data_IF_564390265845
#
_entry.id   IF_564390265845
#
_cell.length_a   1.000
_cell.length_b   1.000
_cell.length_c   1.000
_cell.angle_alpha   90.00
_cell.angle_beta   90.00
_cell.angle_gamma   90.00
#
_symmetry.space_group_name_H-M   'P 1'
#
loop_
_entity.id
_entity.type
_entity.pdbx_description
1 polymer ?
#
# COMPACT_ATOMS: atom_id res chain seq x y z
N UNK A 1 -3.28 -3.15 29.13
CA UNK A 1 -4.52 -3.21 29.13
C UNK A 1 -5.91 -2.16 28.80
N UNK A 2 -5.71 -1.09 29.32
CA UNK A 2 -6.61 -0.05 29.72
C UNK A 2 -7.11 0.11 28.67
N UNK A 3 -5.98 0.52 27.15
CA UNK A 3 -6.10 0.96 26.60
C UNK A 3 -6.62 0.15 25.60
N UNK A 4 -5.87 -0.90 25.28
CA UNK A 4 -6.89 -2.25 24.51
C UNK A 4 -8.00 -2.35 24.98
N UNK A 5 -8.41 -2.77 25.61
CA UNK A 5 -10.23 -2.24 26.74
C UNK A 5 -11.09 -1.40 26.04
N UNK A 6 -10.42 -0.17 25.99
CA UNK A 6 -10.98 0.98 25.61
C UNK A 6 -11.52 1.06 23.76
N UNK A 7 -10.69 0.46 23.12
CA UNK A 7 -10.45 0.70 21.70
C UNK A 7 -11.03 -0.62 20.81
N UNK A 8 -11.26 -1.81 22.24
CA UNK A 8 -12.05 -3.05 21.31
C UNK A 8 -13.69 -2.95 20.68
N UNK A 9 -13.83 -3.23 19.94
CA UNK A 9 -14.94 -2.85 19.65
C UNK A 9 -16.10 -3.23 20.48
N UNK A 10 -17.31 -2.79 20.53
CA UNK A 10 -18.35 -2.97 21.57
C UNK A 10 -19.29 -4.02 21.13
N UNK A 11 -20.00 -4.27 19.59
CA UNK A 11 -20.31 -5.20 19.48
C UNK A 11 -19.92 -6.30 19.25
N UNK A 12 -18.54 -6.75 18.81
CA UNK A 12 -17.60 -8.14 19.35
C UNK A 12 -17.74 -8.31 20.82
N UNK A 13 -17.77 -7.60 21.42
CA UNK A 13 -17.81 -7.92 22.87
C UNK A 13 -19.46 -8.11 23.50
N UNK A 14 -20.19 -7.43 22.83
CA UNK A 14 -21.62 -8.40 23.21
C UNK A 14 -21.89 -9.69 22.24
N UNK A 15 -21.47 -9.65 21.12
CA UNK A 15 -21.53 -11.10 20.61
C UNK A 15 -20.67 -11.93 21.08
N UNK A 16 -19.62 -11.79 21.75
CA UNK A 16 -18.53 -12.97 22.79
C UNK A 16 -19.60 -13.04 23.90
N UNK A 17 -19.93 -12.08 24.63
CA UNK A 17 -20.58 -12.00 25.76
C UNK A 17 -22.28 -13.23 25.25
N UNK A 18 -22.89 -12.68 24.41
CA UNK A 18 -24.22 -14.05 24.06
C UNK A 18 -23.46 -15.40 23.69
N UNK A 19 -22.16 -15.51 23.52
CA UNK A 19 -21.79 -16.87 22.98
C UNK A 19 -21.20 -17.44 24.33
N UNK A 20 -21.42 -16.71 25.51
CA UNK A 20 -20.67 -17.32 26.66
C UNK A 20 -19.28 -17.30 26.79
N UNK A 21 -18.67 -16.37 25.88
CA UNK A 21 -17.41 -16.02 25.95
C UNK A 21 -16.83 -14.90 26.29
N UNK A 22 -17.52 -14.18 27.43
CA UNK A 22 -17.49 -12.80 27.64
C UNK A 22 -15.93 -12.76 28.09
N UNK A 23 -15.07 -11.40 27.26
CA UNK A 23 -13.92 -10.74 27.71
C UNK A 23 -14.21 -9.95 28.55
N UNK A 24 -13.42 -10.26 29.70
CA UNK A 24 -13.64 -9.99 31.17
C UNK A 24 -12.84 -7.79 31.04
N UNK A 25 -13.97 -7.40 32.02
CA UNK A 25 -13.83 -5.79 31.76
C UNK A 25 -12.67 -5.86 32.96
N UNK A 26 -11.89 -4.47 32.72
CA UNK A 26 -10.75 -4.35 33.80
C UNK A 26 -11.33 -3.78 35.39
N UNK A 27 -10.65 -4.42 36.04
CA UNK A 27 -10.98 -3.79 37.22
C UNK A 27 -10.04 -2.33 37.13
N UNK A 28 -10.88 -1.67 38.07
CA UNK A 28 -10.65 -0.25 38.19
C UNK A 28 -9.00 -0.65 39.58
N UNK A 29 -8.52 0.54 39.60
CA UNK A 29 -7.23 0.34 40.56
C UNK A 29 -7.14 1.81 40.51
N UNK A 30 -6.72 2.07 41.80
CA UNK A 30 -6.36 3.45 42.72
C UNK A 30 -4.79 4.26 42.59
N UNK A 31 -3.96 3.80 41.14
CA UNK A 31 -2.86 4.50 40.89
C UNK A 31 -2.03 5.40 41.11
N UNK A 32 -3.21 6.56 41.05
CA UNK A 32 -3.28 7.91 40.99
C UNK A 32 -2.92 8.67 41.98
N UNK A 33 -3.11 8.22 43.35
CA UNK A 33 -1.91 8.81 44.45
C UNK A 33 -0.33 8.37 44.37
N UNK A 34 -0.21 7.16 44.19
CA UNK A 34 1.20 7.00 44.15
C UNK A 34 1.79 7.43 42.86
N UNK A 35 1.17 8.31 41.72
CA UNK A 35 1.74 8.45 40.65
C UNK A 35 1.86 10.06 40.88
N UNK A 36 1.28 10.69 41.97
CA UNK A 36 1.56 12.26 42.36
C UNK A 36 2.19 12.05 42.76
N UNK A 37 3.18 11.49 43.70
CA UNK A 37 4.18 11.72 45.06
C UNK A 37 5.81 11.98 44.49
N UNK A 38 6.02 13.04 44.79
CA UNK A 38 7.16 13.47 44.61
C UNK A 38 8.20 13.75 45.32
N UNK A 39 7.51 13.74 46.77
CA UNK A 39 8.73 14.03 47.89
C UNK A 39 8.14 12.66 49.24
N UNK A 40 8.60 11.51 49.29
CA UNK A 40 8.46 10.57 49.64
C UNK A 40 9.38 10.31 50.92
N UNK A 41 8.83 10.83 52.16
CA UNK A 41 9.90 10.42 53.22
C UNK A 41 10.58 9.48 53.65
N UNK A 42 11.49 8.92 53.23
CA UNK A 42 11.91 7.40 53.71
C UNK A 42 13.77 7.66 54.12
N UNK A 43 13.88 6.98 55.49
CA UNK A 43 15.13 7.19 56.07
C UNK A 43 16.37 8.24 55.84
N UNK A 44 15.28 9.48 56.41
CA UNK A 44 15.89 10.47 56.12
C UNK A 44 16.04 11.15 54.25
N UNK A 45 15.58 10.50 53.58
CA UNK A 45 15.58 10.73 52.10
C UNK A 45 14.25 10.88 51.80
N UNK A 46 14.37 12.05 50.66
CA UNK A 46 13.47 12.69 49.89
C UNK A 46 13.33 11.96 48.51
N UNK A 47 12.33 11.06 48.40
CA UNK A 47 12.19 10.00 47.32
C UNK A 47 11.43 11.11 46.20
N UNK A 48 11.46 11.08 44.81
CA UNK A 48 10.43 11.36 43.89
C UNK A 48 10.44 10.16 43.53
N UNK A 49 9.12 9.28 43.46
CA UNK A 49 8.33 8.27 43.57
C UNK A 49 7.98 8.63 41.94
N UNK A 50 7.32 9.30 41.46
CA UNK A 50 7.11 9.19 39.82
C UNK A 50 7.82 9.51 39.13
N UNK A 51 9.27 10.54 39.27
CA UNK A 51 10.46 10.22 38.51
C UNK A 51 10.53 9.13 38.44
N UNK A 52 11.00 7.98 39.13
CA UNK A 52 12.04 6.84 39.43
C UNK A 52 10.29 6.08 38.50
N UNK A 53 9.27 5.73 38.62
CA UNK A 53 8.13 5.12 37.77
C UNK A 53 7.79 5.43 36.40
N UNK A 54 8.13 7.03 36.36
CA UNK A 54 8.44 7.75 34.94
C UNK A 54 9.59 6.98 34.39
N UNK A 55 10.67 6.89 34.61
CA UNK A 55 12.09 6.26 33.95
C UNK A 55 11.80 4.59 33.97
N UNK A 56 10.82 4.06 34.18
CA UNK A 56 10.21 2.45 34.32
C UNK A 56 9.37 2.19 33.02
N UNK A 57 8.72 3.39 32.74
CA UNK A 57 7.28 3.17 32.15
C UNK A 57 7.72 3.76 30.67
N UNK A 58 9.11 4.89 30.50
CA UNK A 58 9.21 5.42 29.79
C UNK A 58 10.13 4.06 28.69
N UNK A 59 10.72 3.38 29.42
CA UNK A 59 11.22 2.17 28.79
C UNK A 59 10.66 0.71 28.40
N UNK A 60 9.35 0.71 28.82
CA UNK A 60 8.31 -0.01 28.78
C UNK A 60 7.55 0.23 26.95
N UNK A 61 7.23 1.62 27.40
CA UNK A 61 6.42 2.02 25.96
C UNK A 61 7.54 2.22 25.05
N UNK A 62 8.86 2.32 24.95
CA UNK A 62 9.52 1.87 24.12
C UNK A 62 9.74 0.04 23.87
N UNK A 63 9.86 -0.01 24.59
CA UNK A 63 9.92 -2.01 24.51
C UNK A 63 8.82 -2.44 24.03
N UNK A 64 6.98 -1.87 23.90
CA UNK A 64 6.03 -1.82 22.91
C UNK A 64 6.13 -1.59 21.87
N UNK A 65 6.39 -0.20 21.57
CA UNK A 65 6.78 0.14 19.93
C UNK A 65 7.76 -1.07 19.97
N UNK A 66 9.42 -1.12 19.84
CA UNK A 66 10.09 -2.14 19.71
C UNK A 66 9.56 -3.53 19.14
N UNK A 67 8.46 -4.02 19.64
CA UNK A 67 8.13 -5.28 19.76
C UNK A 67 7.25 -5.29 19.09
N UNK A 68 6.20 -4.17 18.56
CA UNK A 68 5.26 -3.89 17.58
C UNK A 68 5.85 -4.25 15.99
N UNK A 69 6.81 -3.30 16.23
CA UNK A 69 7.65 -3.11 14.59
C UNK A 69 8.44 -4.58 14.30
N UNK A 70 9.07 -4.93 15.21
CA UNK A 70 9.99 -6.72 15.50
C UNK A 70 8.78 -7.74 15.16
N UNK A 71 7.71 -7.40 15.38
CA UNK A 71 6.38 -8.53 14.85
C UNK A 71 6.21 -8.53 13.37
N UNK A 72 6.13 -6.87 12.69
CA UNK A 72 5.89 -6.65 11.52
C UNK A 72 6.79 -7.55 9.90
N UNK A 73 8.40 -7.18 11.24
CA UNK A 73 9.21 -7.30 10.39
C UNK A 73 9.05 -9.04 10.56
N UNK A 74 8.61 -10.02 11.33
CA UNK A 74 8.61 -11.85 10.92
C UNK A 74 6.99 -12.22 10.43
N UNK A 75 6.72 -11.45 9.99
CA UNK A 75 5.40 -11.79 9.09
C UNK A 75 5.45 -11.03 8.09
N UNK A 76 4.13 -11.13 7.04
CA UNK A 76 3.90 -11.10 5.17
C UNK A 76 3.37 -9.33 5.54
N UNK A 77 3.23 -8.45 4.56
CA UNK A 77 2.78 -7.49 3.83
C UNK A 77 1.42 -7.20 4.69
N UNK A 78 0.49 -8.64 4.73
CA UNK A 78 -0.75 -8.35 5.21
C UNK A 78 -0.77 -8.12 6.84
N UNK A 79 -0.12 -8.51 7.76
CA UNK A 79 0.06 -8.16 8.85
C UNK A 79 0.26 -6.76 9.29
N UNK A 80 0.43 -5.94 7.87
CA UNK A 80 0.16 -4.41 8.86
C UNK A 80 -0.81 -3.17 9.27
N UNK A 81 -1.86 -4.44 9.13
CA UNK A 81 -2.90 -3.26 9.70
C UNK A 81 -3.23 -3.87 11.63
N UNK A 82 -2.99 -5.06 11.43
CA UNK A 82 -2.43 -5.63 12.78
C UNK A 82 -1.45 -4.71 13.29
N UNK A 83 -0.15 -4.23 12.84
CA UNK A 83 0.69 -3.49 13.31
C UNK A 83 0.14 -2.00 13.78
N UNK A 84 -0.64 -1.56 12.70
CA UNK A 84 -1.58 -0.21 12.75
C UNK A 84 -2.30 -0.22 14.22
N UNK A 85 -3.21 -0.94 14.30
CA UNK A 85 -3.75 -1.15 15.43
C UNK A 85 -3.79 -1.33 17.09
N UNK A 86 -2.22 -1.55 16.49
CA UNK A 86 -0.99 -2.08 17.95
C UNK A 86 -0.70 -1.05 18.40
N UNK A 87 0.15 -0.24 17.34
CA UNK A 87 0.56 0.97 17.51
C UNK A 87 -0.33 2.12 17.85
N UNK A 88 -2.00 1.98 17.16
CA UNK A 88 -2.81 3.16 18.00
C UNK A 88 -2.90 2.90 19.28
N UNK A 89 -3.03 1.30 19.81
CA UNK A 89 -3.07 0.85 21.43
C UNK A 89 -1.88 1.46 22.18
N UNK A 90 -0.43 1.79 21.56
CA UNK A 90 0.29 2.41 22.22
C UNK A 90 0.51 3.80 22.22
N UNK A 91 0.00 4.22 21.03
CA UNK A 91 -0.59 5.83 21.51
C UNK A 91 -1.84 6.22 22.72
N UNK A 92 -2.90 5.59 22.20
CA UNK A 92 -3.67 5.46 23.75
C UNK A 92 -3.32 5.31 25.21
N UNK A 93 -2.50 3.99 25.06
CA UNK A 93 -2.08 4.19 26.16
C UNK A 93 -0.82 5.52 26.97
N UNK A 94 0.46 5.89 25.62
CA UNK A 94 1.02 7.24 25.98
C UNK A 94 0.02 8.01 26.57
N UNK A 95 -1.20 8.42 25.70
CA UNK A 95 -2.43 9.54 26.11
C UNK A 95 -2.68 9.30 27.58
N UNK A 96 -3.12 7.77 28.41
CA UNK A 96 -3.38 7.87 29.56
C UNK A 96 -2.55 7.85 30.33
N UNK A 97 -1.05 7.69 30.48
CA UNK A 97 -0.17 7.57 31.14
C UNK A 97 0.59 9.08 31.02
N UNK A 98 0.44 10.31 29.95
CA UNK A 98 0.93 11.39 30.04
C UNK A 98 0.03 12.18 30.76
N UNK A 99 -1.16 11.79 31.52
CA UNK A 99 -2.08 12.69 32.11
C UNK A 99 -1.52 12.78 33.81
N UNK A 100 -0.53 11.99 33.72
CA UNK A 100 0.00 11.49 35.45
C UNK A 100 2.02 11.60 35.37
N UNK A 101 2.22 12.10 34.10
CA UNK A 101 3.90 11.61 34.30
C UNK A 101 4.27 11.93 33.00
N UNK A 102 5.49 12.89 33.27
CA UNK A 102 6.02 13.03 31.77
C UNK A 102 6.52 12.48 30.96
N UNK A 103 6.36 11.99 29.53
CA UNK A 103 6.46 11.33 28.78
C UNK A 103 7.34 11.69 27.60
N UNK A 104 8.35 11.63 26.68
CA UNK A 104 8.79 12.04 25.25
C UNK A 104 7.67 12.01 24.58
N UNK A 105 7.47 13.10 23.67
CA UNK A 105 6.52 12.89 23.02
C UNK A 105 6.15 11.34 21.99
N UNK A 106 5.17 10.81 21.62
CA UNK A 106 4.87 10.04 21.08
C UNK A 106 5.56 9.55 19.72
N UNK A 107 5.56 10.49 18.91
CA UNK A 107 5.91 10.56 17.45
C UNK A 107 7.48 10.49 17.40
N UNK A 108 8.36 11.30 18.83
CA UNK A 108 9.70 10.88 19.15
C UNK A 108 10.00 9.50 19.38
N UNK A 109 8.93 9.05 20.57
CA UNK A 109 9.40 7.57 20.91
C UNK A 109 9.03 6.55 19.40
N UNK A 110 7.99 6.36 18.64
CA UNK A 110 7.92 5.90 17.69
C UNK A 110 9.13 5.90 16.21
N UNK A 111 9.35 7.62 16.44
CA UNK A 111 10.57 7.42 15.42
C UNK A 111 12.20 6.69 15.70
N UNK A 112 12.43 6.90 17.28
CA UNK A 112 13.26 6.01 18.03
C UNK A 112 13.17 4.35 17.87
N UNK A 113 12.13 3.99 17.90
CA UNK A 113 11.57 2.49 18.08
C UNK A 113 11.87 2.17 16.63
N UNK A 114 11.52 2.69 15.45
CA UNK A 114 11.53 2.78 13.99
C UNK A 114 12.90 3.27 13.32
N UNK A 115 13.54 3.40 13.81
CA UNK A 115 14.90 4.00 13.71
C UNK A 115 15.12 5.06 12.68
N UNK A 116 14.15 6.02 12.33
CA UNK A 116 13.64 6.85 11.76
C UNK A 116 14.04 8.56 12.39
N UNK A 117 15.00 8.70 13.40
CA UNK A 117 15.75 9.82 13.91
C UNK A 117 16.74 10.08 13.23
N UNK A 118 18.07 8.82 12.93
CA UNK A 118 19.21 9.34 12.25
C UNK A 118 19.25 8.90 10.89
N UNK A 119 18.28 8.14 10.27
CA UNK A 119 18.04 7.63 9.12
C UNK A 119 17.13 7.81 8.62
N UNK A 120 17.37 8.08 6.77
CA UNK A 120 15.85 8.59 6.11
C UNK A 120 14.83 7.49 5.99
N UNK A 121 15.22 6.64 6.03
CA UNK A 121 13.62 5.51 6.25
C UNK A 121 13.73 4.39 7.04
N UNK A 122 12.77 4.30 7.76
CA UNK A 122 12.11 3.37 9.01
C UNK A 122 12.28 2.08 8.85
N UNK A 123 12.53 1.15 9.85
CA UNK A 123 11.98 -0.33 9.35
C UNK A 123 10.78 -0.58 9.10
N UNK A 124 9.77 -0.04 9.24
CA UNK A 124 8.45 -0.12 9.26
C UNK A 124 8.82 0.04 7.12
N UNK A 125 9.03 0.85 6.59
CA UNK A 125 9.29 0.86 5.32
C UNK A 125 10.53 0.34 4.45
N UNK A 126 11.31 -0.02 4.89
CA UNK A 126 12.18 -0.87 4.58
C UNK A 126 11.34 -2.76 4.38
N UNK A 127 11.09 -2.65 5.89
CA UNK A 127 10.02 -4.53 5.84
C UNK A 127 8.88 -4.28 4.56
N UNK A 128 8.39 -3.42 4.58
CA UNK A 128 7.26 -3.24 3.08
C UNK A 128 7.61 -3.47 1.91
N UNK A 129 9.35 -2.75 1.74
CA UNK A 129 9.83 -2.92 0.16
C UNK A 129 10.02 -4.55 0.16
N UNK A 130 10.81 -4.87 1.08
CA UNK A 130 11.45 -6.17 1.15
C UNK A 130 10.26 -7.07 1.17
N UNK A 131 9.42 -7.43 1.87
CA UNK A 131 7.72 -8.21 1.53
C UNK A 131 7.34 -7.91 -0.12
N UNK A 132 7.37 -6.37 -0.20
CA UNK A 132 6.78 -6.23 -1.80
C UNK A 132 7.81 -6.59 -2.42
N UNK A 133 9.27 -6.59 -2.77
CA UNK A 133 10.24 -7.47 -3.50
C UNK A 133 9.82 -9.52 -3.41
N UNK A 134 9.96 -9.81 -1.86
CA UNK A 134 10.27 -11.18 -1.93
C UNK A 134 8.60 -12.28 -2.03
N UNK A 135 7.79 -11.49 -1.38
CA UNK A 135 6.29 -12.11 -1.30
C UNK A 135 5.02 -11.37 -2.46
N UNK A 136 4.63 -10.39 -2.37
CA UNK A 136 3.82 -9.49 -2.66
C UNK A 136 3.86 -9.31 -4.37
N UNK A 137 5.18 -9.24 -5.08
CA UNK A 137 4.79 -8.80 -6.42
C UNK A 137 5.46 -10.73 -7.10
N UNK A 138 5.62 -11.71 -6.13
CA UNK A 138 5.81 -12.73 -7.39
C UNK A 138 4.95 -13.74 -6.96
N UNK A 139 3.86 -13.77 -5.65
CA UNK A 139 3.10 -14.45 -5.10
C UNK A 139 1.54 -14.18 -5.13
N UNK A 140 1.42 -13.15 -5.71
CA UNK A 140 -0.19 -12.35 -5.94
C UNK A 140 -0.95 -12.30 -6.94
N UNK A 141 -2.19 -12.26 -6.81
CA UNK A 141 -3.12 -12.25 -7.96
C UNK A 141 -4.12 -11.24 -8.13
N UNK A 142 -4.09 -10.38 -9.02
CA UNK A 142 -4.52 -8.94 -8.67
C UNK A 142 -6.32 -9.65 -9.14
N UNK A 143 -7.66 -8.79 -8.71
CA UNK A 143 -8.35 -9.16 -9.00
C UNK A 143 -9.33 -8.03 -8.99
N UNK A 144 -9.62 -7.24 -10.42
CA UNK A 144 -9.97 -5.90 -10.57
C UNK A 144 -11.52 -5.68 -10.48
N UNK A 145 -12.05 -6.94 -10.24
CA UNK A 145 -13.33 -6.42 -9.97
C UNK A 145 -13.44 -6.66 -8.41
N UNK A 146 -12.60 -6.92 -7.79
CA UNK A 146 -13.29 -6.80 -6.27
C UNK A 146 -11.88 -5.97 -5.76
N UNK A 147 -11.19 -5.03 -6.21
CA UNK A 147 -10.16 -4.41 -5.80
C UNK A 147 -8.85 -5.44 -4.81
N UNK A 148 -8.83 -6.65 -4.84
CA UNK A 148 -8.02 -7.31 -4.23
C UNK A 148 -6.95 -7.84 -4.93
N UNK A 149 -5.83 -8.06 -4.09
CA UNK A 149 -4.93 -9.34 -4.52
C UNK A 149 -5.37 -10.77 -3.35
N UNK A 150 -5.18 -11.86 -4.02
CA UNK A 150 -5.12 -12.77 -3.08
C UNK A 150 -3.66 -13.38 -3.36
N UNK A 151 -3.47 -14.76 -2.80
CA UNK A 151 -2.17 -15.54 -3.31
C UNK A 151 -2.33 -16.26 -4.41
N UNK A 152 -1.39 -16.87 -4.95
CA UNK A 152 -1.61 -17.65 -5.93
C UNK A 152 -1.57 -18.99 -5.37
N UNK A 153 -2.39 -20.22 -6.45
CA UNK A 153 -2.65 -21.07 -6.07
C UNK A 153 -1.19 -21.94 -5.94
N UNK A 154 -0.20 -21.57 -7.21
CA UNK A 154 1.10 -22.64 -7.17
C UNK A 154 2.10 -21.43 -7.13
N UNK A 155 2.93 -22.13 -6.05
CA UNK A 155 3.96 -21.33 -6.06
C UNK A 155 5.29 -21.54 -6.66
N UNK A 156 5.47 -20.10 -7.79
CA UNK A 156 6.30 -20.27 -8.69
C UNK A 156 7.37 -19.84 -8.20
N UNK A 157 7.18 -19.12 -6.89
CA UNK A 157 8.41 -18.95 -6.30
C UNK A 157 9.34 -19.07 -4.88
N UNK A 158 10.61 -19.57 -4.51
CA UNK A 158 10.64 -19.60 -4.01
C UNK A 158 10.23 -19.10 -2.48
N UNK A 159 9.40 -20.07 -1.46
CA UNK A 159 9.10 -19.61 0.43
C UNK A 159 10.31 -19.05 0.28
N UNK A 160 10.22 -18.01 0.57
CA UNK A 160 10.95 -16.78 2.00
C UNK A 160 11.01 -17.57 3.59
N UNK A 161 11.55 -17.90 4.17
CA UNK A 161 11.44 -18.74 5.57
C UNK A 161 11.67 -17.04 6.44
N UNK A 162 11.04 -16.54 7.03
CA UNK A 162 10.80 -15.50 7.86
C UNK A 162 11.31 -16.24 9.19
N UNK A 163 12.29 -14.84 9.89
CA UNK A 163 12.14 -15.43 11.42
C UNK A 163 11.20 -14.92 13.04
N UNK A 164 11.61 -16.07 13.68
CA UNK A 164 9.94 -16.45 14.66
C UNK A 164 10.17 -14.95 15.17
N UNK A 165 8.54 -14.89 15.51
CA UNK A 165 8.18 -13.82 16.23
C UNK A 165 9.10 -13.78 17.23
N UNK A 166 9.16 -12.43 17.99
CA UNK A 166 9.69 -12.25 19.77
C UNK A 166 8.73 -12.70 20.56
N UNK A 167 9.21 -13.24 21.57
CA UNK A 167 8.17 -13.84 22.53
C UNK A 167 8.12 -12.67 23.42
N UNK A 168 6.94 -12.03 24.12
CA UNK A 168 6.36 -11.43 25.04
C UNK A 168 4.78 -11.21 25.22
N UNK A 169 5.62 -10.56 26.74
CA UNK A 169 4.69 -10.86 27.62
C UNK A 169 3.79 -9.74 27.48
N UNK A 170 2.16 -10.62 27.66
CA UNK A 170 0.70 -9.84 27.30
C UNK A 170 0.73 -8.40 27.55
N UNK A 171 1.44 -7.71 28.37
CA UNK A 171 1.40 -5.90 28.89
C UNK A 171 1.79 -4.81 27.69
N UNK A 172 2.77 -6.05 27.07
CA UNK A 172 3.76 -4.81 26.05
C UNK A 172 3.11 -5.13 24.05
N UNK A 173 1.81 -5.60 24.37
CA UNK A 173 1.10 -6.38 22.93
C UNK A 173 -0.11 -5.47 23.64
N UNK A 174 -1.18 -6.23 23.42
CA UNK A 174 -2.64 -5.56 23.19
C UNK A 174 -2.77 -5.56 24.87
N UNK A 175 -2.34 -6.09 25.56
CA UNK A 175 -2.05 -5.78 27.39
C UNK A 175 -2.36 -7.17 28.15
N UNK A 176 -3.36 -8.25 27.80
CA UNK A 176 -3.52 -9.67 28.23
C UNK A 176 -3.89 -10.48 27.63
N UNK A 177 -3.57 -12.00 27.95
CA UNK A 177 -4.12 -12.92 26.62
C UNK A 177 -5.08 -12.78 26.20
N UNK A 178 -6.53 -12.40 26.60
CA UNK A 178 -7.75 -12.45 26.11
C UNK A 178 -7.83 -11.28 24.46
N UNK A 179 -7.14 -10.02 25.45
CA UNK A 179 -6.85 -9.35 24.29
C UNK A 179 -6.55 -9.31 23.08
N UNK A 180 -5.08 -10.16 23.67
CA UNK A 180 -4.02 -10.39 22.43
C UNK A 180 -4.95 -11.53 21.14
N UNK A 181 -5.48 -12.49 21.48
CA UNK A 181 -6.74 -13.78 21.30
C UNK A 181 -7.60 -12.71 20.39
N UNK A 182 -8.59 -12.00 21.06
CA UNK A 182 -9.50 -11.33 20.79
C UNK A 182 -8.81 -10.00 19.59
N UNK A 183 -7.66 -9.41 19.32
CA UNK A 183 -7.61 -8.67 18.46
C UNK A 183 -6.56 -9.36 17.29
N UNK A 184 -5.85 -10.47 17.92
CA UNK A 184 -5.68 -11.28 16.81
C UNK A 184 -6.76 -12.02 16.26
N UNK A 185 -7.46 -12.42 16.11
CA UNK A 185 -8.80 -12.96 15.75
C UNK A 185 -9.59 -11.80 14.66
N UNK A 186 -9.53 -10.81 14.93
CA UNK A 186 -10.13 -9.12 14.27
C UNK A 186 -9.11 -9.15 13.24
N UNK A 187 -7.81 -9.01 13.49
CA UNK A 187 -6.91 -9.02 12.55
C UNK A 187 -6.33 -9.99 11.17
N UNK A 188 -7.12 -11.31 11.57
CA UNK A 188 -6.87 -12.46 11.05
C UNK A 188 -7.82 -12.52 9.62
N UNK A 189 -8.67 -11.59 9.76
CA UNK A 189 -10.01 -11.01 8.63
C UNK A 189 -9.28 -10.42 7.69
N UNK A 190 -8.38 -9.99 7.90
CA UNK A 190 -6.89 -9.22 6.57
C UNK A 190 -6.07 -9.92 6.26
N UNK A 191 -5.60 -10.92 6.84
CA UNK A 191 -4.43 -12.39 6.13
C UNK A 191 -5.03 -12.47 4.89
N UNK A 192 -5.86 -12.79 4.32
CA UNK A 192 -5.67 -13.35 3.31
C UNK A 192 -6.22 -12.56 1.62
N UNK A 193 -5.91 -11.53 1.75
CA UNK A 193 -5.99 -11.07 1.01
C UNK A 193 -5.19 -9.59 0.85
N UNK A 194 -4.74 -8.81 0.19
CA UNK A 194 -4.44 -7.35 -0.02
C UNK A 194 -5.39 -6.00 -0.57
N UNK A 195 -5.81 -5.37 -0.07
CA UNK A 195 -6.51 -4.42 -0.85
C UNK A 195 -6.26 -2.72 0.17
N UNK A 196 -7.46 -2.37 -0.06
CA UNK A 196 -7.67 -0.80 -0.15
C UNK A 196 -7.26 -0.92 1.91
N UNK A 197 -7.77 -1.36 2.54
CA UNK A 197 -7.07 -1.28 3.68
C UNK A 197 -5.97 -1.38 4.21
N UNK A 198 -5.30 -2.09 3.26
CA UNK A 198 -3.50 -2.49 3.92
C UNK A 198 -2.93 -1.28 2.75
N UNK A 199 -3.55 -0.74 1.59
CA UNK A 199 -2.51 0.25 0.99
C UNK A 199 -2.95 2.05 1.74
N UNK A 200 -4.00 1.39 2.68
CA UNK A 200 -4.47 2.51 3.42
C UNK A 200 -2.92 2.88 4.48
N UNK A 201 -3.09 1.88 5.08
CA UNK A 201 -2.08 1.73 6.37
C UNK A 201 -0.90 1.80 6.10
N UNK A 202 -0.13 1.87 4.57
CA UNK A 202 0.67 1.80 4.10
C UNK A 202 1.15 3.01 3.60
N UNK A 203 0.17 3.66 3.24
CA UNK A 203 -0.03 5.08 2.78
C UNK A 203 0.55 6.09 4.13
N UNK A 204 -0.31 5.91 5.09
CA UNK A 204 0.06 6.71 6.51
C UNK A 204 0.90 6.32 7.21
N UNK A 205 1.70 4.90 6.95
CA UNK A 205 2.83 4.75 7.65
C UNK A 205 4.07 4.83 7.15
N UNK A 206 4.21 4.97 5.54
CA UNK A 206 5.41 5.39 4.74
C UNK A 206 5.60 6.59 4.84
N UNK A 207 4.38 7.56 4.59
CA UNK A 207 4.43 8.87 4.13
C UNK A 207 4.56 9.20 3.03
N UNK A 208 4.97 10.36 2.45
CA UNK A 208 5.52 11.02 1.40
C UNK A 208 6.91 10.07 1.08
N UNK A 209 7.52 10.35 1.83
CA UNK A 209 9.08 9.83 1.55
C UNK A 209 8.91 8.49 1.23
N UNK A 210 8.29 7.66 2.42
CA UNK A 210 8.71 6.33 1.90
C UNK A 210 7.94 5.60 1.05
N UNK A 211 6.81 6.59 0.22
CA UNK A 211 5.82 6.06 -1.11
C UNK A 211 6.70 6.36 -2.28
N UNK A 212 7.63 8.01 -1.88
CA UNK A 212 8.53 7.46 -2.96
C UNK A 212 9.64 7.08 -3.15
N UNK A 213 10.46 6.21 -2.56
CA UNK A 213 11.39 5.81 -2.24
C UNK A 213 11.28 3.84 -3.03
N UNK A 214 9.91 3.70 -2.32
CA UNK A 214 8.97 2.41 -2.73
C UNK A 214 8.92 2.38 -4.19
N UNK A 215 8.28 3.65 -4.50
CA UNK A 215 7.81 3.25 -6.20
C UNK A 215 9.58 3.99 -7.24
N UNK A 216 10.66 4.73 -6.68
CA UNK A 216 11.77 4.67 -7.19
C UNK A 216 12.65 2.50 -7.36
N UNK A 217 12.64 2.22 -6.05
CA UNK A 217 12.64 0.90 -6.01
C UNK A 217 12.02 0.13 -6.67
N UNK A 218 10.74 0.45 -6.90
CA UNK A 218 10.17 -1.00 -8.38
C UNK A 218 9.97 -0.66 -9.28
N UNK A 219 10.58 0.68 -9.63
CA UNK A 219 11.09 1.08 -10.90
C UNK A 219 12.16 0.81 -11.64
N UNK A 220 13.18 0.36 -10.04
CA UNK A 220 14.80 -0.44 -10.73
C UNK A 220 14.17 -2.00 -10.67
N UNK A 221 12.75 -2.21 -9.91
CA UNK A 221 12.47 -3.83 -9.75
C UNK A 221 12.22 -3.97 -11.87
N UNK A 222 11.31 -3.56 -11.97
CA UNK A 222 10.37 -3.61 -13.44
C UNK A 222 11.94 -2.73 -14.38
N UNK A 223 12.99 -2.48 -13.93
CA UNK A 223 13.53 -2.15 -15.16
C UNK A 223 14.58 -3.26 -15.41
N UNK A 224 14.70 -4.09 -13.98
CA UNK A 224 15.99 -4.95 -14.23
C UNK A 224 15.14 -6.14 -14.76
N UNK A 225 13.69 -6.21 -14.60
CA UNK A 225 12.85 -7.83 -15.60
C UNK A 225 12.70 -7.22 -16.70
N UNK A 226 12.94 -5.81 -16.98
CA UNK A 226 12.55 -5.69 -18.79
C UNK A 226 13.59 -5.83 -19.74
N UNK A 227 15.09 -5.75 -18.92
CA UNK A 227 15.87 -5.34 -19.65
C UNK A 227 16.84 -6.56 -19.44
N UNK A 228 16.25 -7.36 -17.99
CA UNK A 228 17.04 -8.54 -18.03
C UNK A 228 16.39 -10.29 -18.50
N UNK A 229 15.67 -10.72 -17.57
CA UNK A 229 14.85 -11.83 -17.86
C UNK A 229 13.99 -11.91 -18.53
N UNK A 230 12.51 -11.07 -18.72
CA UNK A 230 11.85 -10.64 -19.70
C UNK A 230 12.21 -10.15 -20.92
N UNK A 231 13.39 -9.72 -21.30
CA UNK A 231 14.33 -9.40 -22.89
C UNK A 231 14.60 -10.39 -23.26
N UNK A 232 15.52 -11.32 -22.72
CA UNK A 232 16.03 -12.15 -23.08
C UNK A 232 15.15 -13.52 -23.44
N UNK A 233 13.97 -13.58 -22.72
CA UNK A 233 12.49 -14.46 -23.22
C UNK A 233 11.80 -14.20 -24.24
N UNK A 234 11.93 -12.53 -24.56
CA UNK A 234 11.19 -12.03 -25.65
C UNK A 234 11.93 -12.06 -26.74
N UNK A 235 13.39 -11.90 -26.76
CA UNK A 235 14.46 -12.36 -27.68
C UNK A 235 14.43 -14.04 -28.41
N UNK A 236 14.12 -14.49 -27.19
CA UNK A 236 14.21 -16.15 -27.43
C UNK A 236 12.87 -16.48 -28.51
N UNK A 237 11.70 -16.01 -27.64
CA UNK A 237 10.43 -16.57 -28.20
C UNK A 237 10.15 -15.60 -29.78
N UNK A 238 10.74 -14.70 -30.23
CA UNK A 238 10.82 -13.68 -31.42
C UNK A 238 11.34 -14.69 -32.09
N UNK A 239 12.60 -15.40 -31.98
CA UNK A 239 12.70 -16.35 -33.29
C UNK A 239 12.36 -17.55 -33.16
N UNK A 240 11.40 -18.43 -32.51
CA UNK A 240 10.49 -19.56 -32.18
C UNK A 240 9.16 -19.09 -32.90
N UNK A 241 8.92 -17.78 -32.97
CA UNK A 241 8.00 -17.34 -33.59
C UNK A 241 7.60 -17.78 -35.05
N UNK A 242 6.51 -18.07 -35.18
CA UNK A 242 6.59 -17.70 -37.22
C UNK A 242 7.02 -16.62 -37.96
N UNK A 243 8.11 -16.84 -39.17
CA UNK A 243 8.22 -15.35 -39.57
C UNK A 243 7.65 -14.61 -39.94
N UNK A 244 6.38 -15.54 -40.86
CA UNK A 244 4.77 -14.72 -41.09
C UNK A 244 3.84 -15.27 -40.33
N UNK A 245 2.87 -15.01 -40.29
CA UNK A 245 1.30 -15.55 -40.00
C UNK A 245 0.41 -14.89 -40.29
N UNK A 246 0.06 -15.28 -41.55
CA UNK A 246 -1.19 -14.76 -41.94
C UNK A 246 -2.65 -14.80 -41.03
N UNK A 247 -3.49 -13.55 -40.75
CA UNK A 247 -4.69 -14.33 -40.92
C UNK A 247 -5.74 -14.72 -42.26
N UNK A 248 -6.08 -16.55 -41.71
CA UNK A 248 -6.87 -16.51 -42.73
C UNK A 248 -8.19 -16.04 -42.91
N UNK A 249 -9.27 -15.96 -44.48
CA UNK A 249 -10.02 -15.76 -44.34
C UNK A 249 -11.04 -16.18 -44.15
N UNK A 250 -12.59 -15.40 -44.13
CA UNK A 250 -13.70 -15.74 -43.20
C UNK A 250 -14.07 -17.06 -44.02
N UNK A 251 -13.56 -17.08 -45.21
CA UNK A 251 -14.25 -18.53 -46.15
C UNK A 251 -13.58 -20.09 -45.61
N UNK A 252 -12.67 -19.77 -44.58
CA UNK A 252 -11.65 -21.44 -44.28
C UNK A 252 -12.94 -21.84 -42.33
N UNK A 253 -13.32 -20.97 -42.10
CA UNK A 253 -14.68 -21.25 -40.88
C UNK A 253 -14.14 -21.23 -39.59
N UNK A 254 -14.55 -21.07 -38.06
CA UNK A 254 -13.54 -20.82 -37.18
C UNK A 254 -12.77 -21.92 -37.10
N UNK A 255 -13.16 -23.52 -37.32
CA UNK A 255 -12.74 -24.62 -36.93
C UNK A 255 -11.35 -24.87 -37.53
N UNK A 256 -10.91 -24.07 -39.25
CA UNK A 256 -10.23 -24.49 -39.42
C UNK A 256 -8.99 -23.29 -39.40
N UNK A 257 -9.98 -21.96 -39.16
CA UNK A 257 -8.86 -20.96 -38.43
C UNK A 257 -7.98 -21.04 -37.32
N UNK A 258 -9.05 -21.95 -36.52
CA UNK A 258 -8.47 -22.22 -35.11
C UNK A 258 -7.62 -23.96 -35.19
N UNK A 259 -7.35 -24.40 -36.11
CA UNK A 259 -6.88 -25.50 -36.32
C UNK A 259 -4.90 -24.91 -36.95
N UNK A 260 -5.26 -23.85 -37.99
CA UNK A 260 -4.41 -23.01 -38.43
C UNK A 260 -3.53 -22.52 -37.48
N UNK A 261 -3.99 -21.79 -36.16
CA UNK A 261 -2.85 -20.87 -35.34
C UNK A 261 -2.86 -21.97 -34.27
N UNK A 262 -3.37 -23.31 -33.90
CA UNK A 262 -2.60 -24.67 -33.64
C UNK A 262 -1.30 -25.05 -34.28
N UNK A 263 -0.88 -24.93 -35.37
CA UNK A 263 -0.08 -25.36 -36.21
C UNK A 263 0.99 -24.43 -36.28
N UNK A 264 0.30 -23.18 -36.27
CA UNK A 264 1.49 -22.19 -36.57
C UNK A 264 2.61 -21.51 -35.48
N UNK A 265 1.48 -21.84 -34.07
CA UNK A 265 2.05 -21.56 -32.69
C UNK A 265 1.90 -22.58 -31.74
N UNK A 266 2.45 -23.66 -32.67
CA UNK A 266 3.16 -24.85 -31.65
C UNK A 266 3.89 -24.89 -30.62
N UNK A 267 5.17 -24.39 -31.05
CA UNK A 267 5.91 -24.33 -30.51
C UNK A 267 6.43 -22.78 -29.31
N UNK A 268 5.48 -22.05 -29.26
CA UNK A 268 5.04 -21.22 -28.43
C UNK A 268 4.14 -21.93 -27.30
N UNK A 269 3.04 -22.96 -27.84
CA UNK A 269 2.47 -23.52 -26.84
C UNK A 269 3.02 -24.88 -25.89
N UNK A 270 3.84 -25.53 -26.67
CA UNK A 270 4.66 -26.39 -26.06
C UNK A 270 5.99 -25.98 -25.20
N UNK A 271 6.29 -24.60 -25.12
CA UNK A 271 7.44 -23.62 -24.47
C UNK A 271 7.33 -24.19 -23.00
N UNK A 272 8.48 -24.77 -22.93
CA UNK A 272 7.82 -25.63 -20.67
C UNK A 272 8.17 -24.54 -19.75
N UNK A 273 8.57 -22.94 -20.21
CA UNK A 273 9.21 -21.96 -19.61
C UNK A 273 8.22 -20.99 -19.67
N UNK A 274 7.54 -20.90 -20.36
CA UNK A 274 6.15 -19.76 -20.44
C UNK A 274 5.44 -19.51 -19.75
N UNK A 275 5.02 -20.55 -18.70
CA UNK A 275 4.23 -20.14 -17.70
C UNK A 275 5.34 -20.00 -16.91
N UNK A 276 5.52 -20.83 -16.32
CA UNK A 276 7.03 -20.81 -14.86
C UNK A 276 7.98 -19.12 -14.90
N UNK A 277 8.29 -18.92 -15.75
CA UNK A 277 9.50 -17.97 -16.35
C UNK A 277 9.00 -16.53 -16.96
N UNK A 278 8.16 -16.43 -17.78
CA UNK A 278 7.82 -15.63 -19.00
C UNK A 278 6.30 -15.17 -18.00
N UNK A 279 5.33 -15.57 -17.93
CA UNK A 279 4.01 -15.18 -17.33
C UNK A 279 4.25 -14.65 -15.70
N UNK A 280 5.58 -15.40 -15.05
CA UNK A 280 5.75 -15.10 -13.60
C UNK A 280 6.38 -13.65 -13.91
N UNK A 281 7.62 -13.78 -14.57
CA UNK A 281 8.15 -12.26 -14.86
C UNK A 281 7.11 -11.13 -14.87
N UNK A 282 6.27 -11.24 -15.94
CA UNK A 282 5.33 -10.39 -16.13
C UNK A 282 4.30 -9.94 -15.25
N UNK A 283 3.84 -10.85 -14.49
CA UNK A 283 2.78 -10.67 -13.51
C UNK A 283 3.36 -9.41 -12.15
N UNK A 284 4.64 -9.85 -11.95
CA UNK A 284 6.08 -9.30 -11.35
C UNK A 284 5.69 -7.78 -11.62
N UNK A 285 5.87 -7.24 -12.90
CA UNK A 285 6.17 -6.26 -13.77
C UNK A 285 4.36 -5.80 -13.27
N UNK A 286 3.54 -6.47 -13.69
CA UNK A 286 2.39 -5.59 -13.55
C UNK A 286 1.91 -5.71 -12.47
N UNK A 287 2.06 -6.29 -11.45
CA UNK A 287 1.51 -5.86 -9.77
C UNK A 287 2.92 -4.87 -9.50
N UNK A 288 3.51 -4.60 -9.97
CA UNK A 288 4.57 -3.40 -9.20
C UNK A 288 4.17 -2.55 -9.93
N UNK A 289 3.11 -2.31 -11.19
CA UNK A 289 2.78 -1.21 -11.53
C UNK A 289 0.93 -1.00 -11.11
N UNK A 290 0.72 -2.07 -10.60
CA UNK A 290 -0.71 -1.63 -10.08
C UNK A 290 -0.70 -1.23 -8.60
N UNK A 291 0.66 -2.01 -7.75
CA UNK A 291 0.92 -1.02 -6.57
C UNK A 291 1.30 0.19 -6.65
N UNK A 292 2.00 0.73 -7.51
CA UNK A 292 1.90 2.14 -7.93
C UNK A 292 0.68 3.20 -8.11
N UNK A 293 0.02 2.19 -8.92
CA UNK A 293 -1.58 2.82 -9.03
C UNK A 293 -2.28 3.37 -7.58
N UNK A 294 -2.11 2.09 -7.26
CA UNK A 294 -3.33 1.54 -6.02
C UNK A 294 -2.55 2.73 -4.64
N UNK A 295 -1.48 2.91 -4.75
CA UNK A 295 -0.64 3.44 -3.41
C UNK A 295 -1.20 5.16 -3.37
N UNK A 296 -1.24 5.70 -5.12
CA UNK A 296 -1.53 6.78 -5.50
C UNK A 296 -3.06 7.14 -5.09
N UNK A 297 -3.39 6.12 -5.49
CA UNK A 297 -5.15 6.33 -5.56
C UNK A 297 -5.35 6.04 -3.79
N UNK A 298 -5.12 5.70 -2.85
CA UNK A 298 -4.78 5.70 -1.57
C UNK A 298 -4.19 6.91 -0.92
N UNK A 299 -3.48 7.58 -1.37
CA UNK A 299 -2.84 8.73 -0.93
C UNK A 299 -3.86 10.15 -1.19
N UNK A 300 -4.33 10.03 -2.68
CA UNK A 300 -5.45 11.13 -2.94
C UNK A 300 -6.50 11.09 -1.95
N UNK A 301 -7.14 9.77 -1.72
CA UNK A 301 -8.08 9.45 -0.36
C UNK A 301 -7.54 10.41 0.99
N UNK A 302 -6.19 10.42 1.49
CA UNK A 302 -5.61 10.85 2.52
C UNK A 302 -6.05 12.23 2.64
N UNK A 303 -5.58 12.47 1.40
CA UNK A 303 -4.60 13.89 0.89
C UNK A 303 -6.08 14.79 1.26
N UNK A 304 -7.70 14.36 0.65
CA UNK A 304 -8.73 14.93 0.65
C UNK A 304 -9.06 14.82 1.69
N UNK A 305 -9.16 13.75 2.50
CA UNK A 305 -9.63 14.15 4.10
C UNK A 305 -8.82 15.06 4.80
N UNK A 306 -7.80 15.29 5.02
CA UNK A 306 -6.68 16.32 5.35
C UNK A 306 -7.24 17.56 4.81
N UNK A 307 -7.58 17.81 3.70
CA UNK A 307 -7.95 19.03 3.31
C UNK A 307 -9.45 19.29 3.60
N UNK A 308 -10.19 18.57 3.94
CA UNK A 308 -11.79 18.53 4.33
C UNK A 308 -12.03 19.34 5.96
N UNK A 309 -11.10 18.30 6.74
CA UNK A 309 -10.66 18.66 7.58
C UNK A 309 -9.96 20.02 7.82
N UNK A 310 -8.98 20.32 6.84
CA UNK A 310 -7.97 22.08 7.31
C UNK A 310 -9.32 22.93 6.48
N UNK A 311 -9.99 22.53 5.88
CA UNK A 311 -11.24 23.90 5.35
C UNK A 311 -11.50 24.72 6.17
N UNK A 312 -12.20 24.28 7.48
CA UNK A 312 -12.90 25.28 8.04
C UNK A 312 -11.67 26.52 8.73
N UNK A 313 -10.52 26.32 8.76
CA UNK A 313 -9.70 26.77 9.33
C UNK A 313 -8.62 27.36 8.21
N UNK A 314 -8.62 27.66 7.03
CA UNK A 314 -8.42 28.00 5.74
C UNK A 314 -8.88 28.89 4.81
N UNK A 315 -10.31 28.87 5.63
CA UNK A 315 -11.53 29.96 5.10
C UNK A 315 -12.12 29.42 3.82
N UNK A 316 -12.07 27.80 3.64
CA UNK A 316 -12.82 27.25 2.72
C UNK A 316 -14.37 27.26 3.08
N UNK A 317 -15.08 27.42 1.85
CA UNK A 317 -16.51 27.33 2.73
C UNK A 317 -17.26 26.28 1.27
N UNK A 318 -18.10 25.23 1.72
CA UNK A 318 -19.03 24.49 1.14
C UNK A 318 -20.02 25.57 0.39
N UNK A 319 -20.48 25.28 -0.93
CA UNK A 319 -21.86 26.05 -1.93
C UNK A 319 -22.99 26.05 -0.63
N UNK A 320 -23.68 26.95 -0.47
CA UNK A 320 -24.50 26.72 0.43
C UNK A 320 -26.28 27.06 -0.52
N UNK A 321 -26.81 26.87 -0.01
CA UNK A 321 -28.28 26.91 -0.63
C UNK A 321 -28.94 28.53 -0.33
N UNK A 322 -29.45 28.71 -1.56
CA UNK A 322 -30.03 30.23 -1.68
C UNK A 322 -31.44 29.96 -2.36
N UNK A 323 -31.96 30.88 -1.28
CA UNK A 323 -33.46 30.99 -1.40
C UNK A 323 -33.91 32.00 -2.47
N UNK A 324 -35.41 31.73 -3.20
CA UNK A 324 -35.90 32.78 -3.85
C UNK A 324 -35.20 34.33 -3.43
N UNK A 325 -34.97 35.04 -4.27
CA UNK A 325 -34.86 36.58 -3.10
C UNK A 325 -33.19 36.80 -2.94
N UNK A 326 -32.81 35.56 -2.75
CA UNK A 326 -31.22 35.33 -1.99
C UNK A 326 -30.34 35.78 -3.46
N UNK A 327 -29.12 36.68 -2.77
CA UNK A 327 -28.13 36.88 -3.34
C UNK A 327 -27.00 35.40 -3.05
N UNK A 328 -26.20 34.81 -3.74
CA UNK A 328 -25.06 33.95 -3.15
C UNK A 328 -24.31 34.47 -2.33
N UNK A 329 -23.89 35.18 -3.13
CA UNK A 329 -22.73 36.21 -2.70
C UNK A 329 -22.73 37.39 -1.59
N UNK A 330 -23.77 37.72 -1.16
CA UNK A 330 -24.07 38.47 0.04
C UNK A 330 -24.25 37.24 1.30
N UNK A 331 -25.07 36.19 0.70
CA UNK A 331 -25.30 35.29 1.80
C UNK A 331 -23.61 34.60 2.14
N UNK A 332 -22.22 34.12 1.23
CA UNK A 332 -21.21 33.55 1.41
C UNK A 332 -20.65 34.51 2.49
N UNK A 333 -20.46 35.84 1.82
CA UNK A 333 -19.33 36.68 2.54
C UNK A 333 -20.53 36.98 3.78
N UNK A 334 -21.58 36.63 4.38
CA UNK A 334 -22.09 36.89 5.35
C UNK A 334 -21.89 35.48 6.45
N UNK A 335 -21.43 34.30 5.61
CA UNK A 335 -21.08 32.86 6.17
C UNK A 335 -19.41 33.01 6.74
N UNK A 336 -18.80 33.53 5.35
CA UNK A 336 -17.59 33.83 5.75
C UNK A 336 -17.15 34.87 7.08
N UNK A 337 -17.95 35.86 7.43
CA UNK A 337 -18.20 36.58 8.76
C UNK A 337 -18.42 35.50 9.79
N UNK A 338 -19.38 34.83 9.95
CA UNK A 338 -19.12 33.97 11.01
C UNK A 338 -18.42 32.73 11.44
N UNK A 339 -17.18 32.60 10.22
CA UNK A 339 -16.16 31.84 10.60
C UNK A 339 -15.00 32.78 10.65
N UNK A 340 -14.88 33.69 9.88
CA UNK A 340 -14.11 34.62 10.29
C UNK A 340 -12.86 34.41 11.40
N UNK A 341 -13.44 33.76 12.66
CA UNK A 341 -12.93 33.72 13.87
C UNK A 341 -11.72 32.02 14.17
N UNK A 342 -12.34 30.98 13.34
CA UNK A 342 -11.14 30.08 12.86
C UNK A 342 -10.41 30.38 11.48
N UNK A 343 -10.57 30.93 11.08
CA UNK A 343 -8.88 31.24 10.26
C UNK A 343 -8.15 31.75 10.94
N UNK A 344 -7.15 30.86 10.84
CA UNK A 344 -6.01 30.17 11.72
C UNK A 344 -4.79 31.43 11.37
N UNK A 345 -4.38 31.46 10.26
CA UNK A 345 -3.22 32.29 9.65
C UNK A 345 -3.65 34.25 10.10
N UNK A 346 -4.46 34.55 9.75
CA UNK A 346 -4.69 36.03 9.98
C UNK A 346 -4.96 36.02 11.41
N UNK A 347 -5.43 34.82 12.31
CA UNK A 347 -5.56 35.20 13.93
C UNK A 347 -4.43 35.24 14.14
N UNK A 348 -3.42 34.62 13.97
CA UNK A 348 -1.96 34.34 14.64
C UNK A 348 -1.09 35.80 13.96
N UNK A 349 -1.61 36.35 12.79
CA UNK A 349 -0.83 37.52 12.54
C UNK A 349 -1.06 38.94 13.58
N UNK A 350 -2.61 38.63 14.05
CA UNK A 350 -3.40 39.45 14.81
C UNK A 350 -2.78 39.40 16.12
N UNK A 351 -2.74 38.09 16.38
CA UNK A 351 -1.79 37.97 18.01
C UNK A 351 -0.80 37.32 18.49
N UNK A 352 -0.52 36.85 17.61
CA UNK A 352 1.28 36.22 17.32
C UNK A 352 2.08 36.58 17.65
N UNK A 353 3.36 35.93 17.60
CA UNK A 353 4.70 36.60 17.52
C UNK A 353 5.05 35.97 16.35
N UNK A 354 6.55 37.10 16.13
CA UNK A 354 6.74 37.02 14.29
C UNK A 354 6.96 35.31 13.95
N UNK A 355 7.40 34.38 15.01
CA UNK A 355 7.95 33.39 14.91
C UNK A 355 6.56 32.72 14.31
N UNK A 356 5.47 32.63 15.27
CA UNK A 356 4.62 32.13 15.43
C UNK A 356 3.81 32.44 13.90
N UNK A 357 3.96 33.45 13.04
CA UNK A 357 3.40 33.95 12.15
C UNK A 357 4.04 33.02 10.92
N UNK A 358 5.52 32.82 11.40
CA UNK A 358 6.06 32.37 9.87
C UNK A 358 6.25 30.86 9.97
N UNK A 359 6.00 30.33 11.26
CA UNK A 359 5.33 28.98 11.31
C UNK A 359 4.30 28.57 10.35
N UNK A 360 3.15 29.35 11.25
CA UNK A 360 1.39 29.30 10.46
C UNK A 360 1.70 29.53 9.10
N UNK A 361 2.53 30.25 8.32
CA UNK A 361 2.34 30.47 7.31
C UNK A 361 3.22 29.09 6.15
N UNK A 362 4.01 28.52 6.65
CA UNK A 362 4.64 27.15 6.43
C UNK A 362 3.78 26.29 6.63
N UNK A 363 2.89 25.77 7.86
CA UNK A 363 2.05 24.98 8.41
C UNK A 363 1.16 25.15 7.30
N UNK A 364 0.38 26.50 7.09
CA UNK A 364 -0.74 26.53 5.50
C UNK A 364 -0.42 26.41 4.43
N UNK A 365 0.75 26.57 4.25
CA UNK A 365 1.16 26.31 2.70
C UNK A 365 1.48 24.58 2.84
N UNK A 366 2.50 24.04 3.65
CA UNK A 366 2.11 22.28 3.49
C UNK A 366 1.10 21.92 3.89
N UNK A 367 0.00 22.46 4.49
CA UNK A 367 -1.56 21.80 4.36
C UNK A 367 -2.64 22.05 3.60
N UNK A 368 -2.71 23.28 1.91
CA UNK A 368 -3.11 23.11 1.37
C UNK A 368 -2.64 22.66 -0.07
N UNK A 369 -1.41 22.64 -0.43
CA UNK A 369 -0.66 22.14 -1.45
C UNK A 369 -0.05 20.21 -1.27
N UNK A 370 -1.20 19.59 -1.86
CA UNK A 370 -1.48 18.24 -1.63
C UNK A 370 -1.22 17.70 -3.15
N UNK A 371 -0.88 16.24 -3.91
CA UNK A 371 -0.67 15.99 -4.76
C UNK A 371 -2.15 15.91 -5.50
N UNK A 372 -3.34 15.21 -5.01
CA UNK A 372 -4.61 15.82 -4.79
C UNK A 372 -4.82 16.73 -5.96
N UNK A 373 -4.37 18.00 -5.24
CA UNK A 373 -4.95 19.41 -5.92
C UNK A 373 -4.42 19.84 -7.44
N UNK A 374 -3.87 18.85 -8.47
CA UNK A 374 -3.76 18.99 -9.60
C UNK A 374 -2.55 18.37 -10.09
N UNK A 375 -1.61 16.97 -9.25
CA UNK A 375 -0.40 16.25 -9.70
C UNK A 375 -0.74 15.01 -10.01
N UNK A 376 -0.39 14.23 -10.86
CA UNK A 376 -0.33 12.80 -10.95
C UNK A 376 1.24 11.86 -11.19
N UNK A 377 1.49 10.56 -10.45
CA UNK A 377 2.55 9.91 -10.55
C UNK A 377 2.45 9.20 -11.57
N UNK A 378 1.10 8.46 -11.70
CA UNK A 378 1.27 7.44 -12.49
C UNK A 378 1.61 7.24 -13.75
N UNK A 379 1.23 8.28 -14.34
CA UNK A 379 1.64 8.97 -16.01
C UNK A 379 3.22 8.93 -15.80
N UNK A 380 3.96 9.91 -15.23
CA UNK A 380 5.73 10.00 -14.61
C UNK A 380 6.05 8.23 -14.54
N UNK A 381 5.70 7.70 -13.75
CA UNK A 381 5.87 6.35 -14.14
C UNK A 381 6.25 5.22 -14.97
N UNK A 382 4.40 5.38 -15.90
CA UNK A 382 4.71 4.88 -17.04
C UNK A 382 5.72 5.68 -18.25
N UNK A 383 5.82 6.63 -18.09
CA UNK A 383 7.05 7.83 -19.00
C UNK A 383 8.11 6.91 -18.48
N UNK A 384 8.85 6.77 -17.56
CA UNK A 384 10.22 6.29 -17.31
C UNK A 384 10.18 4.51 -17.65
N UNK A 385 8.95 4.24 -17.21
CA UNK A 385 9.13 2.38 -18.13
C UNK A 385 9.38 2.58 -19.21
N UNK A 386 8.47 3.65 -20.19
CA UNK A 386 9.08 3.57 -21.28
C UNK A 386 10.43 3.52 -22.11
N UNK A 387 11.36 4.23 -21.42
CA UNK A 387 12.63 4.45 -22.01
C UNK A 387 13.35 2.91 -21.18
N UNK A 388 11.98 2.24 -20.81
CA UNK A 388 13.09 0.85 -20.84
C UNK A 388 13.19 -0.11 -21.63
N UNK A 389 12.41 0.25 -22.56
CA UNK A 389 12.01 -0.64 -23.84
C UNK A 389 12.47 -0.09 -25.03
N UNK A 390 13.81 0.48 -25.14
CA UNK A 390 14.76 0.71 -25.80
C UNK A 390 15.09 -0.16 -26.77
N UNK A 391 15.48 -1.17 -26.52
CA UNK A 391 16.31 -2.28 -27.25
C UNK A 391 15.13 -2.26 -28.55
N UNK A 392 15.98 -2.71 -29.93
CA UNK A 392 15.04 -2.93 -31.14
C UNK A 392 14.08 -3.74 -31.32
N UNK A 393 14.56 -5.14 -30.36
CA UNK A 393 13.04 -6.53 -30.58
C UNK A 393 11.81 -5.70 -30.43
N UNK A 394 11.42 -5.13 -29.28
CA UNK A 394 10.62 -4.64 -29.19
C UNK A 394 9.68 -4.10 -30.33
N UNK A 395 10.41 -3.27 -31.33
CA UNK A 395 9.57 -2.50 -32.25
C UNK A 395 9.75 -3.15 -33.56
N UNK A 396 11.18 -4.14 -33.85
CA UNK A 396 11.30 -4.80 -34.85
C UNK A 396 11.98 -3.93 -36.07
N UNK A 397 12.20 -4.50 -37.23
CA UNK A 397 12.60 -4.10 -38.37
C UNK A 397 11.67 -2.93 -38.63
N UNK A 398 11.77 -2.02 -40.15
CA UNK A 398 11.09 -1.30 -40.67
C UNK A 398 10.09 -2.06 -41.69
N UNK A 399 9.01 -1.79 -41.54
CA UNK A 399 7.83 -2.39 -42.27
C UNK A 399 8.28 -2.23 -43.64
N UNK A 400 8.21 -3.57 -44.43
CA UNK A 400 8.41 -3.62 -45.82
C UNK A 400 7.65 -2.57 -46.57
N UNK A 401 6.65 -2.24 -46.27
CA UNK A 401 5.45 -1.33 -46.91
C UNK A 401 5.70 0.08 -46.76
N UNK A 402 6.79 0.32 -45.88
CA UNK A 402 6.82 1.53 -45.73
C UNK A 402 5.87 2.30 -44.41
N UNK A 403 4.85 1.25 -44.24
CA UNK A 403 3.85 2.21 -43.50
C UNK A 403 3.82 1.17 -41.98
N UNK A 404 3.22 -0.05 -42.28
CA UNK A 404 3.05 -0.58 -40.59
C UNK A 404 3.32 -2.56 -41.07
N UNK A 405 3.73 -4.07 -40.31
CA UNK A 405 3.62 -4.89 -40.44
C UNK A 405 2.25 -5.13 -40.29
N UNK A 406 2.05 -6.56 -41.52
CA UNK A 406 0.85 -7.03 -41.40
C UNK A 406 1.06 -8.73 -40.93
N UNK A 407 1.31 -9.00 -41.86
CA UNK A 407 1.72 -10.55 -41.70
C UNK A 407 3.14 -11.06 -41.10
N UNK A 408 4.13 -9.69 -40.54
CA UNK A 408 5.32 -10.23 -39.91
C UNK A 408 5.16 -9.98 -38.46
N UNK A 409 5.84 -11.48 -38.34
CA UNK A 409 5.69 -11.27 -36.80
C UNK A 409 6.98 -11.33 -35.72
N UNK A 410 7.15 -9.66 -35.98
CA UNK A 410 8.43 -9.22 -35.54
C UNK A 410 8.38 -7.81 -34.32
N UNK A 411 7.11 -7.77 -33.91
CA UNK A 411 6.64 -6.68 -32.74
C UNK A 411 6.40 -7.68 -31.95
N UNK A 412 6.28 -6.81 -30.68
CA UNK A 412 6.28 -7.40 -29.56
C UNK A 412 4.68 -7.76 -29.38
N UNK A 413 3.82 -6.90 -29.84
CA UNK A 413 2.02 -7.52 -29.55
C UNK A 413 1.93 -8.85 -30.31
N UNK A 414 2.71 -8.77 -31.48
CA UNK A 414 2.40 -10.57 -32.02
C UNK A 414 2.55 -11.34 -31.17
N UNK A 415 3.62 -11.01 -30.18
CA UNK A 415 4.36 -12.17 -29.46
C UNK A 415 3.08 -12.60 -28.22
N UNK A 416 2.81 -11.34 -27.99
CA UNK A 416 2.14 -11.23 -27.25
C UNK A 416 0.16 -11.68 -27.66
N UNK A 417 -0.30 -11.38 -28.78
CA UNK A 417 -1.25 -12.08 -29.60
C UNK A 417 -1.35 -14.02 -29.27
N UNK A 418 0.70 -14.27 -29.64
CA UNK A 418 0.38 -15.72 -29.16
C UNK A 418 0.27 -16.48 -27.87
N UNK A 419 1.17 -15.56 -27.14
CA UNK A 419 1.08 -15.64 -25.47
C UNK A 419 -0.62 -15.89 -24.91
N UNK A 420 -1.58 -14.98 -25.89
CA UNK A 420 -2.92 -14.78 -25.81
C UNK A 420 -3.76 -16.02 -25.47
N UNK A 421 -3.23 -16.65 -26.95
CA UNK A 421 -3.97 -17.77 -28.30
C UNK A 421 -3.52 -19.05 -26.76
N UNK A 422 -2.15 -19.03 -26.01
CA UNK A 422 -1.62 -20.03 -24.90
C UNK A 422 -3.18 -19.79 -23.98
N UNK A 423 -2.84 -18.49 -22.85
CA UNK A 423 -4.02 -18.46 -21.90
C UNK A 423 -4.65 -18.53 -22.33
N UNK A 424 -5.57 -18.34 -23.93
CA UNK A 424 -7.25 -18.90 -23.79
C UNK A 424 -7.33 -19.89 -24.26
N UNK A 425 -6.59 -20.75 -24.34
CA UNK A 425 -7.05 -22.42 -24.29
C UNK A 425 -7.77 -22.96 -23.23
N UNK A 426 -8.75 -24.10 -23.48
CA UNK A 426 -9.31 -24.32 -22.55
C UNK A 426 -8.34 -25.24 -21.73
N UNK A 427 -8.37 -25.34 -20.55
CA UNK A 427 -7.67 -25.99 -19.49
C UNK A 427 -8.68 -26.95 -18.79
N UNK A 428 -8.36 -28.34 -18.71
CA UNK A 428 -9.00 -29.68 -18.04
C UNK A 428 -9.54 -28.72 -16.44
N UNK A 429 -10.76 -29.73 -16.12
CA UNK A 429 -11.42 -29.35 -15.22
C UNK A 429 -11.14 -29.07 -13.84
N UNK A 430 -10.18 -29.96 -13.82
CA UNK A 430 -8.86 -29.93 -12.27
C UNK A 430 -7.73 -29.37 -12.56
N UNK A 431 -7.34 -29.01 -14.12
CA UNK A 431 -6.37 -27.74 -13.46
C UNK A 431 -6.37 -26.26 -13.08
N UNK A 432 -5.32 -25.62 -13.18
CA UNK A 432 -5.81 -24.26 -12.41
C UNK A 432 -5.53 -23.38 -14.12
N UNK A 433 -6.23 -22.68 -14.09
CA UNK A 433 -6.65 -21.45 -15.44
C UNK A 433 -5.35 -20.75 -14.83
N UNK A 434 -4.99 -19.04 -16.11
CA UNK A 434 -4.09 -18.19 -16.21
C UNK A 434 -4.18 -17.63 -15.23
N UNK A 435 -5.96 -17.01 -14.99
CA UNK A 435 -6.03 -15.85 -14.02
C UNK A 435 -6.66 -16.40 -12.29
N UNK A 436 -6.22 -17.68 -12.31
CA UNK A 436 -5.89 -18.49 -10.94
C UNK A 436 -4.73 -17.70 -10.41
N UNK A 437 -3.79 -18.23 -11.10
CA UNK A 437 -2.18 -18.45 -10.70
C UNK A 437 -1.23 -17.29 -11.18
N UNK A 438 -2.08 -16.07 -12.16
CA UNK A 438 -1.41 -15.10 -12.30
C UNK A 438 -1.83 -13.89 -12.11
N UNK A 439 -3.21 -13.77 -12.06
CA UNK A 439 -4.67 -12.63 -11.88
C UNK A 439 -4.08 -11.73 -12.99
N UNK A 440 -4.96 -10.46 -12.96
CA UNK A 440 -4.80 -9.36 -14.02
C UNK A 440 -3.27 -9.01 -13.94
N UNK A 441 -2.83 -8.92 -13.29
CA UNK A 441 -1.44 -8.95 -13.11
C UNK A 441 -0.65 -8.76 -14.24
N UNK A 442 -0.79 -10.37 -14.65
CA UNK A 442 -0.38 -10.33 -16.36
C UNK A 442 -0.48 -9.80 -17.48
N UNK A 443 -1.79 -9.20 -17.51
CA UNK A 443 -2.32 -8.77 -18.50
C UNK A 443 -1.99 -6.86 -18.62
N UNK A 444 -1.88 -6.69 -16.87
CA UNK A 444 -1.07 -5.28 -17.32
C UNK A 444 -0.05 -5.05 -17.36
N UNK A 445 1.07 -5.91 -17.27
CA UNK A 445 2.25 -5.91 -17.87
C UNK A 445 2.40 -5.87 -19.57
N UNK A 446 1.68 -7.15 -20.01
CA UNK A 446 1.17 -7.27 -21.48
C UNK A 446 1.04 -6.05 -22.16
N UNK A 447 0.09 -5.66 -21.65
CA UNK A 447 -1.27 -4.41 -22.03
C UNK A 447 -0.06 -3.40 -21.75
N UNK A 448 0.30 -3.19 -20.95
CA UNK A 448 1.36 -1.76 -20.88
C UNK A 448 2.52 -1.80 -21.94
N UNK A 449 3.10 -2.99 -21.97
CA UNK A 449 4.21 -3.43 -23.04
C UNK A 449 3.72 -2.73 -24.41
N UNK A 450 2.63 -2.82 -24.77
CA UNK A 450 1.76 -2.76 -26.14
C UNK A 450 1.63 -1.10 -25.94
N UNK A 451 1.16 -0.86 -25.40
CA UNK A 451 0.71 0.65 -24.89
C UNK A 451 1.43 1.72 -25.12
N UNK A 452 2.91 1.37 -24.19
CA UNK A 452 4.18 2.19 -24.24
C UNK A 452 4.96 2.21 -25.49
N UNK A 453 4.71 0.95 -26.53
CA UNK A 453 5.62 1.05 -27.64
C UNK A 453 4.77 1.74 -28.69
N UNK A 454 3.51 2.23 -28.54
CA UNK A 454 2.53 2.44 -29.60
C UNK A 454 1.60 1.53 -30.28
N UNK A 455 1.33 0.19 -30.05
CA UNK A 455 1.59 -1.38 -30.94
C UNK A 455 -0.33 -1.37 -30.57
N UNK A 456 -0.96 -0.61 -29.59
CA UNK A 456 -2.04 -1.54 -29.24
C UNK A 456 -3.18 -0.93 -30.43
N UNK A 457 -3.17 -0.03 -31.26
CA UNK A 457 -4.41 -0.13 -32.67
C UNK A 457 -3.82 -0.93 -33.59
N UNK A 458 -2.78 -1.79 -33.76
CA UNK A 458 -2.06 -2.91 -34.74
C UNK A 458 -2.08 -4.42 -34.11
N UNK A 459 -2.24 -4.27 -32.38
CA UNK A 459 -2.72 -5.65 -31.76
C UNK A 459 -4.55 -5.89 -31.65
N UNK A 460 -5.13 -4.54 -31.70
CA UNK A 460 -6.58 -4.43 -31.72
C UNK A 460 -6.98 -4.89 -33.39
#
# INVERSE_FOLDING_TARGET
VMAGSLLLDKRLRSECKNQGATIPLLTSNRYETLLKQRHVQLLGRSIDLNRLITQRISAAVYKSMELAIGRFESEDLTSIVELDGLVEINKMTHKLLSRYMTLDSFDAMFREANHNVSAPYGRITLHVFWELNYDFLPNYCYNGSTNRFVRTVLPFSQEFQRDKQPNAQPQYLHGSKALNLAYSSIYSNYRNFVGPPHFKVICRLLGYQGIAVVMEELLKVVKSLLQGTILQYVKTLMEVMPKICRLPRHEYGSPGILEFFHHQLKDIVEYAELKTVCFQNLREVGNAILFCLLIEQSLSLEEVCDLLHAAPFQNILPRIHVKEGERLDAKMKRLESKYAALHLVPLIERLGTPQQIAIAREGDLLTKERLCCGLSMFEVILTRIRIFLDDPIWRGPLPSNGVMHVDECVEFHRLWSAMQFVYCIPVGTHEFTVEQCFGDGLHWAGCMIIVLLGQQRRFD
#
